data_IF_770802220616
#
_entry.id   IF_770802220616
#
_cell.length_a   1.000
_cell.length_b   1.000
_cell.length_c   1.000
_cell.angle_alpha   90.00
_cell.angle_beta   90.00
_cell.angle_gamma   90.00
#
_symmetry.space_group_name_H-M   'P 1'
#
loop_
_entity.id
_entity.type
_entity.pdbx_description
1 polymer ?
#
# COMPACT_ATOMS: atom_id res chain seq x y z
N UNK A 1 2.46 13.50 31.88
CA UNK A 1 1.99 12.94 30.57
C UNK A 1 3.19 11.92 30.59
N UNK A 2 2.96 10.17 30.03
CA UNK A 2 4.16 9.70 29.91
C UNK A 2 3.41 8.52 28.68
N UNK A 3 4.81 7.98 28.27
CA UNK A 3 4.30 6.87 26.70
C UNK A 3 4.72 5.70 27.04
N UNK A 4 3.49 4.49 26.87
CA UNK A 4 4.14 2.87 27.35
C UNK A 4 3.30 2.37 26.02
N UNK A 5 3.53 0.91 26.94
CA UNK A 5 2.73 0.09 25.54
C UNK A 5 1.28 0.01 25.37
N UNK A 6 0.75 -0.32 24.28
CA UNK A 6 -0.99 -0.25 24.46
C UNK A 6 -1.31 -1.53 24.96
N UNK A 7 -2.14 -1.87 25.76
CA UNK A 7 -2.95 -3.17 25.94
C UNK A 7 -4.49 -3.10 25.59
N UNK A 8 -4.57 -3.63 24.27
CA UNK A 8 -5.86 -3.80 23.84
C UNK A 8 -7.10 -4.33 24.93
N UNK A 9 -6.77 -4.44 25.79
CA UNK A 9 -7.81 -4.29 26.97
C UNK A 9 -8.07 -3.36 28.23
N UNK A 10 -7.66 -2.37 27.59
CA UNK A 10 -7.45 -1.25 28.77
C UNK A 10 -8.84 -0.45 27.74
N UNK A 11 -9.36 -0.04 29.23
CA UNK A 11 -11.02 0.25 29.53
C UNK A 11 -10.63 1.69 28.58
N UNK A 12 -9.60 2.78 29.51
CA UNK A 12 -9.46 3.48 29.43
C UNK A 12 -9.08 4.58 27.78
N UNK A 13 -9.16 3.36 26.88
CA UNK A 13 -9.25 3.42 25.15
C UNK A 13 -10.84 3.83 24.73
N UNK A 14 -11.88 3.20 25.82
CA UNK A 14 -12.74 3.11 25.21
C UNK A 14 -13.63 4.57 25.32
N UNK A 15 -13.24 6.14 25.83
CA UNK A 15 -13.77 7.10 24.81
C UNK A 15 -12.80 7.56 23.80
N UNK A 16 -11.35 7.18 23.93
CA UNK A 16 -11.05 7.61 22.18
C UNK A 16 -11.75 6.43 21.08
N UNK A 17 -11.95 5.49 21.35
CA UNK A 17 -12.81 4.44 20.72
C UNK A 17 -13.88 5.73 20.00
N UNK A 18 -14.70 5.99 21.10
CA UNK A 18 -15.95 6.81 20.55
C UNK A 18 -16.08 7.89 19.97
N UNK A 19 -14.81 8.85 20.48
CA UNK A 19 -14.85 9.87 19.42
C UNK A 19 -14.31 9.20 17.53
N UNK A 20 -13.35 8.78 17.79
CA UNK A 20 -13.17 8.17 16.45
C UNK A 20 -14.45 7.56 16.05
N UNK A 21 -15.27 6.91 16.63
CA UNK A 21 -16.77 6.36 15.93
C UNK A 21 -17.99 7.86 15.92
N UNK A 22 -17.54 8.79 16.53
CA UNK A 22 -18.35 9.93 15.78
C UNK A 22 -17.92 10.61 15.06
N UNK A 23 -16.27 10.77 14.98
CA UNK A 23 -16.05 11.10 13.89
C UNK A 23 -16.56 10.43 12.44
N UNK A 24 -16.51 8.91 12.46
CA UNK A 24 -16.71 8.30 11.47
C UNK A 24 -18.20 8.29 10.81
N UNK A 25 -18.82 8.57 11.65
CA UNK A 25 -20.61 8.89 11.50
C UNK A 25 -20.90 9.89 10.48
N UNK A 26 -20.35 10.58 10.46
CA UNK A 26 -19.86 11.61 8.89
C UNK A 26 -19.93 10.95 7.87
N UNK A 27 -19.57 9.85 7.92
CA UNK A 27 -20.00 8.80 6.58
C UNK A 27 -19.78 7.59 6.72
N UNK A 28 -21.17 7.26 7.05
CA UNK A 28 -21.87 6.20 7.88
C UNK A 28 -22.11 4.87 7.17
N UNK A 29 -21.23 4.92 6.06
CA UNK A 29 -21.19 3.18 5.67
C UNK A 29 -19.69 2.28 6.16
N UNK A 30 -18.81 3.48 6.67
CA UNK A 30 -17.34 2.66 6.72
C UNK A 30 -17.25 2.84 8.79
N UNK A 31 -18.29 3.23 9.32
CA UNK A 31 -17.70 3.60 10.98
C UNK A 31 -18.06 1.66 11.26
N UNK A 32 -18.71 1.34 11.57
CA UNK A 32 -19.14 -0.02 11.91
C UNK A 32 -18.09 -1.25 11.17
N UNK A 33 -17.71 -1.27 10.49
CA UNK A 33 -16.37 -1.98 10.26
C UNK A 33 -15.16 -1.64 10.49
N UNK A 34 -14.78 -0.36 10.48
CA UNK A 34 -13.50 0.46 11.08
C UNK A 34 -13.41 0.34 12.58
N UNK A 35 -14.11 0.37 12.76
CA UNK A 35 -14.33 -0.29 14.98
C UNK A 35 -14.08 -1.31 14.97
N UNK A 36 -14.72 -2.33 14.65
CA UNK A 36 -14.83 -3.73 14.95
C UNK A 36 -12.89 -3.84 14.07
N UNK A 37 -12.79 -3.65 13.29
CA UNK A 37 -10.90 -3.91 12.57
C UNK A 37 -10.18 -2.77 13.64
N UNK A 38 -10.66 -1.99 13.88
CA UNK A 38 -9.49 -1.07 15.08
C UNK A 38 -9.31 -1.98 16.15
N UNK A 39 -10.39 -2.60 16.63
CA UNK A 39 -10.39 -3.35 17.74
C UNK A 39 -9.31 -4.85 17.28
N UNK A 40 -9.49 -5.25 16.36
CA UNK A 40 -8.50 -6.55 15.75
C UNK A 40 -7.12 -6.17 15.55
N UNK A 41 -6.95 -4.72 15.17
CA UNK A 41 -5.78 -4.54 14.67
C UNK A 41 -4.99 -4.26 15.97
N UNK A 42 -5.93 -3.79 17.53
CA UNK A 42 -4.97 -3.57 18.93
C UNK A 42 -4.90 -4.70 19.68
N UNK A 43 -5.29 -5.70 18.89
CA UNK A 43 -4.98 -7.19 19.29
C UNK A 43 -3.96 -7.69 18.55
N UNK A 44 -3.78 -7.69 17.40
CA UNK A 44 -2.72 -8.35 16.58
C UNK A 44 -1.56 -7.40 16.30
N UNK A 45 -1.53 -5.86 16.56
CA UNK A 45 -0.41 -4.96 16.23
C UNK A 45 -0.15 -4.01 17.70
N UNK A 46 1.33 -4.01 17.67
CA UNK A 46 1.85 -3.46 18.83
C UNK A 46 1.38 -1.71 18.87
N UNK A 47 1.10 -1.31 20.06
CA UNK A 47 0.90 -0.04 20.28
C UNK A 47 1.57 0.74 21.30
N UNK A 48 1.86 1.81 21.07
CA UNK A 48 2.18 3.18 22.18
C UNK A 48 0.59 3.76 22.53
N UNK A 49 0.83 4.33 23.59
CA UNK A 49 -0.36 5.55 24.24
C UNK A 49 0.41 5.99 25.06
N UNK A 50 -0.15 7.59 24.71
CA UNK A 50 -0.08 8.71 25.68
C UNK A 50 -1.03 9.19 26.58
N UNK A 51 -0.26 8.86 28.12
CA UNK A 51 -1.77 9.07 28.84
C UNK A 51 -0.95 9.34 29.96
N UNK A 52 -1.81 9.75 30.69
CA UNK A 52 -1.58 10.27 32.50
C UNK A 52 -2.17 8.72 32.99
N UNK A 53 -2.48 9.43 34.73
CA UNK A 53 -2.43 7.73 35.73
C UNK A 53 -4.03 7.54 35.50
N UNK A 54 -5.05 8.32 34.46
CA UNK A 54 -6.36 8.32 34.15
C UNK A 54 -6.74 8.50 32.95
N UNK A 55 -6.70 8.68 32.28
CA UNK A 55 -6.67 9.08 30.89
C UNK A 55 -5.81 8.77 30.11
N UNK A 56 -6.09 8.11 29.11
CA UNK A 56 -5.12 7.73 27.56
C UNK A 56 -5.37 9.28 26.69
N UNK A 57 -5.13 9.66 26.06
CA UNK A 57 -4.94 10.99 25.32
C UNK A 57 -4.27 10.78 23.73
N UNK A 58 -3.78 9.81 23.45
CA UNK A 58 -3.97 9.69 22.23
C UNK A 58 -3.28 7.83 21.89
N UNK A 59 -3.09 7.36 21.01
CA UNK A 59 -2.31 6.07 20.47
C UNK A 59 -1.96 6.15 19.04
N UNK A 60 -1.57 5.17 18.77
CA UNK A 60 -0.23 4.76 17.82
C UNK A 60 -0.34 3.06 17.54
N UNK A 61 -0.84 2.61 16.42
CA UNK A 61 -0.86 1.14 16.04
C UNK A 61 0.46 1.34 14.93
N UNK A 62 0.63 -0.49 14.74
CA UNK A 62 1.84 -0.40 14.00
C UNK A 62 2.45 -1.83 14.40
N UNK A 63 3.25 -2.27 13.30
CA UNK A 63 3.27 -3.54 12.74
C UNK A 63 4.47 -3.29 12.32
N UNK A 64 5.62 -4.33 13.06
CA UNK A 64 7.46 -4.59 12.28
C UNK A 64 7.30 -5.75 11.55
N UNK A 65 7.20 -5.58 10.29
CA UNK A 65 7.38 -6.69 8.93
C UNK A 65 9.05 -6.05 8.76
N UNK A 66 10.29 -6.97 8.95
CA UNK A 66 11.48 -6.03 8.46
C UNK A 66 11.60 -6.16 7.84
N UNK A 67 12.45 -5.43 7.01
CA UNK A 67 12.90 -4.31 7.40
C UNK A 67 12.10 -3.19 7.67
N UNK A 68 11.01 -3.25 7.44
CA UNK A 68 9.96 -1.95 7.38
C UNK A 68 9.14 -2.00 8.84
N UNK A 69 8.53 -0.88 9.41
CA UNK A 69 7.68 -0.42 10.80
C UNK A 69 6.91 0.08 9.64
N UNK A 70 5.25 -0.69 9.92
CA UNK A 70 4.33 0.19 9.59
C UNK A 70 3.09 1.08 10.37
N UNK A 71 3.28 1.71 10.45
CA UNK A 71 1.82 3.05 11.23
C UNK A 71 0.51 2.31 10.10
N UNK A 72 -0.13 1.73 11.18
CA UNK A 72 -1.18 1.50 10.66
C UNK A 72 -2.49 1.88 10.99
N UNK A 73 -2.29 3.12 12.48
CA UNK A 73 -3.36 3.84 12.76
C UNK A 73 -2.77 4.71 13.84
N UNK A 74 -3.21 5.97 13.68
CA UNK A 74 -3.03 6.89 14.93
C UNK A 74 -4.15 7.74 14.95
N UNK A 75 -3.98 7.87 16.57
CA UNK A 75 -5.56 9.09 16.68
C UNK A 75 -4.96 9.50 18.43
N UNK A 76 -5.72 10.95 18.40
CA UNK A 76 -5.35 12.00 19.60
C UNK A 76 -6.76 12.65 19.79
N UNK A 77 -7.36 12.62 20.93
CA UNK A 77 -9.12 13.17 21.65
C UNK A 77 -8.81 14.93 20.68
N UNK A 78 -10.05 14.82 20.62
CA UNK A 78 -10.30 16.51 19.89
C UNK A 78 -10.23 17.25 21.33
N UNK A 79 -9.93 16.75 22.14
CA UNK A 79 -9.89 17.84 23.12
C UNK A 79 -8.81 18.34 23.73
N UNK A 80 -7.68 17.94 22.98
CA UNK A 80 -5.73 17.35 22.97
C UNK A 80 -5.13 18.56 21.74
N UNK A 81 -3.96 18.75 22.05
CA UNK A 81 -3.43 19.68 20.73
C UNK A 81 -2.71 18.40 20.08
N UNK A 82 -3.66 18.06 19.20
CA UNK A 82 -3.37 17.00 18.69
C UNK A 82 -2.46 16.43 17.94
N UNK A 83 -1.79 17.55 16.53
CA UNK A 83 -0.44 17.58 16.30
C UNK A 83 0.52 17.09 17.10
N UNK A 84 0.86 17.95 18.55
CA UNK A 84 1.69 17.50 19.43
C UNK A 84 1.53 16.52 19.86
N UNK A 85 0.68 15.77 20.24
CA UNK A 85 0.57 14.30 20.91
C UNK A 85 0.64 13.32 19.84
N UNK A 86 0.36 13.68 18.41
CA UNK A 86 0.87 12.68 17.85
C UNK A 86 2.09 13.10 17.11
N UNK A 87 2.99 13.96 17.22
CA UNK A 87 3.99 14.34 17.22
C UNK A 87 4.93 13.54 18.27
N UNK A 88 4.55 13.32 19.52
CA UNK A 88 5.58 12.61 20.50
C UNK A 88 5.35 11.45 20.71
N UNK A 89 4.23 10.84 20.09
CA UNK A 89 3.90 9.33 20.05
C UNK A 89 4.86 8.52 18.48
N UNK A 90 4.77 9.47 17.19
CA UNK A 90 5.39 9.71 16.43
C UNK A 90 6.81 8.88 16.39
N UNK A 91 7.72 10.34 17.10
CA UNK A 91 9.03 10.49 17.67
C UNK A 91 9.45 9.28 18.35
N UNK A 92 8.60 8.76 19.68
CA UNK A 92 9.13 8.02 20.55
C UNK A 92 9.22 6.42 19.37
N UNK A 93 8.10 6.08 18.50
CA UNK A 93 8.61 4.95 17.71
C UNK A 93 9.27 5.38 17.15
N UNK A 94 9.59 6.79 16.19
CA UNK A 94 10.76 6.31 15.49
C UNK A 94 12.32 6.06 16.73
N UNK A 95 12.01 6.69 17.35
CA UNK A 95 13.80 5.93 18.39
C UNK A 95 13.83 4.60 18.86
N UNK A 96 12.44 4.10 18.99
CA UNK A 96 12.50 2.72 19.10
C UNK A 96 12.76 2.16 18.02
N UNK A 97 12.46 2.08 16.87
CA UNK A 97 12.76 1.51 15.81
C UNK A 97 14.40 2.00 15.12
N UNK A 98 15.30 2.75 15.73
CA UNK A 98 16.44 2.81 15.70
C UNK A 98 16.88 1.99 16.47
N UNK A 99 16.68 2.17 18.19
CA UNK A 99 17.04 1.48 18.76
C UNK A 99 17.42 -0.33 18.13
N UNK A 100 16.18 -0.40 17.60
CA UNK A 100 16.29 -2.38 17.47
C UNK A 100 17.53 -2.38 16.36
N UNK A 101 17.66 -1.47 15.25
CA UNK A 101 18.77 -1.72 14.55
C UNK A 101 18.55 -2.76 12.93
N UNK A 102 17.64 -3.09 13.17
CA UNK A 102 16.95 -4.17 11.97
C UNK A 102 16.16 -3.42 10.92
N UNK A 103 15.33 -2.15 11.65
CA UNK A 103 14.34 -1.32 10.96
C UNK A 103 15.37 -0.40 9.93
N UNK A 104 14.80 -0.34 8.87
CA UNK A 104 15.60 0.65 7.96
C UNK A 104 14.89 1.47 7.16
N UNK A 105 13.39 1.72 7.84
CA UNK A 105 12.04 2.85 7.38
C UNK A 105 10.98 2.82 8.48
N UNK A 106 10.60 3.36 8.48
CA UNK A 106 9.26 3.69 8.78
C UNK A 106 7.99 4.20 7.63
N UNK A 107 6.60 3.40 8.16
CA UNK A 107 5.80 4.14 6.82
C UNK A 107 4.86 4.35 7.66
N UNK A 108 4.02 5.30 6.70
CA UNK A 108 2.92 5.05 6.86
C UNK A 108 1.95 5.44 5.53
N UNK A 109 1.34 4.37 5.23
CA UNK A 109 0.25 4.34 3.86
C UNK A 109 -1.38 5.35 4.39
N UNK A 110 -1.41 6.34 3.27
CA UNK A 110 -2.52 6.93 3.61
C UNK A 110 -4.03 6.55 4.22
N UNK A 111 -4.05 6.70 5.08
CA UNK A 111 -6.00 6.41 5.52
C UNK A 111 -6.42 7.53 5.52
N UNK A 112 -7.56 8.03 4.70
CA UNK A 112 -8.57 9.22 4.32
C UNK A 112 -8.99 9.75 5.16
N UNK A 113 -9.39 9.46 6.64
CA UNK A 113 -9.73 9.66 7.91
C UNK A 113 -8.26 10.27 8.80
N UNK A 114 -7.48 10.29 8.52
CA UNK A 114 -6.04 11.21 8.95
C UNK A 114 -6.46 12.28 8.57
N UNK A 115 -6.65 13.18 9.44
CA UNK A 115 -6.60 14.60 9.52
C UNK A 115 -5.63 15.29 9.20
N UNK A 116 -5.14 16.08 9.06
CA UNK A 116 -4.08 17.19 8.87
C UNK A 116 -3.25 17.35 9.65
N UNK A 117 -3.42 16.98 11.20
CA UNK A 117 -2.90 17.07 11.92
C UNK A 117 -1.82 15.96 12.44
N UNK A 118 -2.49 14.49 11.57
CA UNK A 118 -1.50 13.33 11.60
C UNK A 118 -0.27 13.52 10.42
N UNK A 119 -0.29 14.33 9.52
CA UNK A 119 0.19 14.72 8.26
C UNK A 119 1.47 15.78 9.14
N UNK A 120 0.95 16.92 9.60
CA UNK A 120 1.80 17.60 10.30
C UNK A 120 2.59 17.52 11.39
N UNK A 121 2.00 16.05 12.16
CA UNK A 121 3.08 15.31 12.92
C UNK A 121 4.46 14.75 12.41
N UNK A 122 3.87 13.61 11.61
CA UNK A 122 4.78 13.06 10.71
C UNK A 122 5.71 14.08 9.59
N UNK A 123 5.34 14.96 9.10
CA UNK A 123 6.27 16.00 8.24
C UNK A 123 7.23 16.74 9.51
N UNK A 124 6.61 17.32 10.76
CA UNK A 124 7.53 17.43 11.85
C UNK A 124 8.15 16.09 12.55
N UNK A 125 8.30 14.88 12.21
CA UNK A 125 8.66 13.80 12.59
C UNK A 125 9.82 13.72 11.56
N UNK A 126 10.03 14.06 10.26
CA UNK A 126 11.02 14.02 9.91
C UNK A 126 10.12 12.96 8.10
N UNK A 127 9.06 12.57 8.22
CA UNK A 127 8.48 12.05 7.17
C UNK A 127 8.82 12.46 6.09
N UNK A 128 8.91 12.28 5.14
CA UNK A 128 8.81 12.23 3.17
C UNK A 128 7.84 12.07 3.00
N UNK A 129 7.01 13.06 2.34
CA UNK A 129 5.57 12.95 1.66
C UNK A 129 5.91 12.22 -0.24
N UNK A 130 5.41 11.47 -0.12
CA UNK A 130 5.30 10.53 -1.40
C UNK A 130 3.86 10.83 -2.20
N UNK A 131 3.49 11.73 -3.02
CA UNK A 131 1.86 11.78 -3.51
C UNK A 131 1.82 10.51 -4.50
N UNK A 132 0.64 9.97 -3.99
CA UNK A 132 -0.05 9.36 -5.23
C UNK A 132 -0.98 9.10 -5.52
N UNK A 133 -1.34 8.61 -6.81
CA UNK A 133 -3.02 9.20 -7.32
C UNK A 133 -3.67 7.49 -7.27
N UNK A 134 -4.67 6.98 -6.94
CA UNK A 134 -5.57 6.18 -7.71
C UNK A 134 -6.05 6.62 -8.74
N UNK A 135 -5.59 5.74 -10.21
CA UNK A 135 -5.77 6.02 -11.17
C UNK A 135 -7.11 4.60 -11.43
N UNK A 136 -8.18 4.91 -12.22
CA UNK A 136 -9.09 4.35 -12.53
C UNK A 136 -9.36 3.88 -14.46
N UNK A 137 -9.51 3.23 -14.79
CA UNK A 137 -9.91 2.72 -16.62
C UNK A 137 -11.59 1.80 -16.46
N UNK A 138 -12.29 2.87 -16.85
CA UNK A 138 -13.77 1.60 -17.24
C UNK A 138 -13.46 0.93 -17.97
N UNK A 139 -14.44 -0.46 -18.02
CA UNK A 139 -14.33 -1.80 -18.71
C UNK A 139 -15.65 -1.64 -19.20
N UNK A 140 -15.56 -2.54 -20.65
CA UNK A 140 -14.88 -2.88 -21.52
C UNK A 140 -13.66 -2.13 -22.01
N UNK A 141 -12.50 -2.53 -22.48
CA UNK A 141 -11.89 -2.17 -23.18
C UNK A 141 -11.62 -2.75 -24.37
N UNK A 142 -11.94 -1.56 -25.22
CA UNK A 142 -12.08 -1.91 -26.76
C UNK A 142 -10.95 -1.44 -28.12
N UNK A 143 -9.30 -1.73 -27.35
CA UNK A 143 -8.68 -1.82 -27.99
C UNK A 143 -8.25 -3.43 -28.65
N UNK A 144 -8.08 -3.31 -29.96
CA UNK A 144 -7.38 -4.75 -30.39
C UNK A 144 -5.65 -5.21 -29.38
N UNK A 145 -5.76 -6.15 -29.20
CA UNK A 145 -4.73 -6.88 -28.53
C UNK A 145 -3.91 -6.92 -29.99
N UNK A 146 -2.72 -6.75 -29.68
CA UNK A 146 -1.34 -6.66 -31.02
C UNK A 146 -0.87 -7.95 -30.63
N UNK A 147 -1.43 -9.23 -30.73
CA UNK A 147 -0.43 -10.45 -30.56
C UNK A 147 0.75 -10.00 -31.19
N UNK A 148 1.82 -10.13 -31.32
CA UNK A 148 2.88 -10.39 -31.90
C UNK A 148 3.33 -11.84 -31.62
N UNK A 149 4.01 -12.39 -32.31
CA UNK A 149 4.08 -13.69 -32.18
C UNK A 149 5.72 -13.94 -31.04
N UNK A 150 6.02 -13.24 -31.24
CA UNK A 150 7.30 -13.05 -29.87
C UNK A 150 6.87 -12.84 -28.34
N UNK A 151 5.51 -12.46 -28.44
CA UNK A 151 5.16 -12.58 -26.79
C UNK A 151 4.10 -13.70 -26.28
N UNK A 152 4.62 -13.95 -25.37
CA UNK A 152 4.13 -15.09 -24.24
C UNK A 152 3.58 -14.55 -23.64
N UNK A 153 1.77 -15.04 -22.89
CA UNK A 153 1.63 -14.25 -21.79
C UNK A 153 0.68 -15.44 -20.93
N UNK A 154 2.01 -15.54 -20.15
CA UNK A 154 1.55 -16.78 -19.07
C UNK A 154 0.74 -16.37 -17.71
N UNK A 155 -0.30 -17.16 -17.46
CA UNK A 155 -1.10 -17.35 -16.75
C UNK A 155 -0.83 -17.29 -15.34
N UNK A 156 -0.49 -16.82 -14.17
CA UNK A 156 0.23 -17.13 -13.12
C UNK A 156 -0.49 -17.98 -12.71
N UNK A 157 1.01 -19.09 -11.81
CA UNK A 157 1.29 -20.07 -11.33
C UNK A 157 2.30 -20.02 -9.89
N UNK A 158 1.61 -20.70 -8.88
CA UNK A 158 2.39 -20.72 -7.87
C UNK A 158 4.40 -21.03 -8.51
N UNK A 159 4.29 -21.64 -8.90
CA UNK A 159 5.83 -22.21 -9.36
C UNK A 159 6.49 -20.98 -10.02
N UNK A 160 5.82 -19.51 -10.50
CA UNK A 160 6.88 -18.18 -10.79
C UNK A 160 7.15 -17.52 -9.65
N UNK A 161 6.94 -17.80 -8.17
CA UNK A 161 7.19 -17.37 -7.06
C UNK A 161 8.51 -16.81 -6.87
N UNK A 162 8.98 -17.91 -7.02
CA UNK A 162 10.92 -17.54 -6.89
C UNK A 162 11.14 -16.80 -8.23
N UNK A 163 10.87 -16.76 -9.25
CA UNK A 163 11.08 -16.13 -10.26
C UNK A 163 10.76 -14.69 -10.55
N UNK A 164 9.42 -14.59 -10.00
CA UNK A 164 8.97 -13.11 -9.52
C UNK A 164 9.74 -12.78 -9.03
N UNK A 165 9.84 -13.05 -7.74
CA UNK A 165 10.80 -12.07 -6.53
C UNK A 165 11.83 -11.61 -7.43
N UNK A 166 12.64 -12.18 -8.31
CA UNK A 166 13.77 -12.21 -8.53
C UNK A 166 13.60 -11.14 -9.86
N UNK A 167 12.51 -10.94 -10.76
CA UNK A 167 11.96 -10.10 -11.15
C UNK A 167 11.50 -8.94 -11.16
N UNK A 168 10.58 -8.93 -9.81
CA UNK A 168 10.58 -7.60 -9.02
C UNK A 168 11.73 -6.94 -8.24
N UNK A 169 12.61 -7.56 -7.74
CA UNK A 169 13.76 -6.93 -7.42
C UNK A 169 14.14 -5.98 -8.13
N UNK A 170 14.93 -6.92 -9.42
CA UNK A 170 15.24 -5.85 -11.04
C UNK A 170 14.30 -4.83 -11.51
N UNK A 171 13.12 -4.94 -10.98
CA UNK A 171 12.15 -3.95 -11.77
C UNK A 171 12.10 -2.75 -10.90
N UNK A 172 12.11 -3.02 -9.46
CA UNK A 172 12.26 -1.88 -8.48
C UNK A 172 13.43 -1.66 -8.07
N UNK A 173 14.57 -2.05 -8.54
CA UNK A 173 15.62 -1.49 -7.40
C UNK A 173 16.49 -0.22 -7.55
N UNK A 174 15.49 0.62 -8.68
CA UNK A 174 15.85 1.98 -8.83
C UNK A 174 14.53 2.68 -9.19
N UNK A 175 13.37 2.38 -8.95
CA UNK A 175 12.12 3.06 -9.10
C UNK A 175 11.83 3.92 -7.88
N UNK A 176 11.08 4.37 -7.57
CA UNK A 176 10.81 6.05 -6.81
C UNK A 176 9.61 4.91 -5.73
N UNK A 177 9.46 4.17 -5.58
CA UNK A 177 8.75 3.00 -4.83
C UNK A 177 10.15 2.16 -4.05
N UNK A 178 11.27 1.98 -4.34
CA UNK A 178 12.71 1.22 -3.30
C UNK A 178 12.90 2.47 -2.75
N UNK A 179 12.36 3.80 -3.02
CA UNK A 179 13.23 5.17 -1.54
C UNK A 179 12.17 5.09 -0.32
N UNK A 180 10.84 4.29 -0.43
CA UNK A 180 10.10 4.19 0.27
C UNK A 180 9.62 2.90 1.47
N UNK A 181 9.91 2.03 -0.29
CA UNK A 181 9.91 0.52 0.81
C UNK A 181 11.12 -0.37 0.52
N UNK A 182 12.12 -0.12 1.27
CA UNK A 182 13.62 -0.60 0.83
C UNK A 182 13.11 -2.38 0.31
N UNK A 183 12.25 -2.86 1.36
CA UNK A 183 12.03 -4.26 1.39
C UNK A 183 11.89 -4.88 -0.07
N UNK A 184 11.53 -4.30 -1.20
CA UNK A 184 11.57 -4.52 -2.51
C UNK A 184 12.84 -4.29 -3.42
N UNK A 185 13.90 -4.16 -2.41
CA UNK A 185 15.23 -4.30 -3.13
C UNK A 185 16.07 -5.55 -2.99
N UNK A 186 14.95 -6.55 -2.00
CA UNK A 186 15.48 -7.66 -1.44
C UNK A 186 14.84 -9.11 -2.15
N UNK A 187 15.19 -9.82 -2.26
CA UNK A 187 14.79 -11.18 -2.43
C UNK A 187 13.49 -11.50 -1.85
N UNK A 188 13.93 -11.43 -0.26
CA UNK A 188 13.02 -11.68 0.66
C UNK A 188 12.00 -11.02 0.35
N UNK A 189 12.10 -10.06 0.72
CA UNK A 189 10.94 -8.42 0.72
C UNK A 189 10.32 -8.64 -0.63
N UNK A 190 10.53 -9.28 -1.65
CA UNK A 190 9.54 -9.59 -2.80
C UNK A 190 8.80 -10.87 -2.63
N UNK A 191 9.44 -11.69 -2.01
CA UNK A 191 8.65 -12.94 -1.40
C UNK A 191 8.06 -12.76 -0.97
N UNK A 192 7.70 -11.51 0.56
CA UNK A 192 6.92 -11.53 1.68
C UNK A 192 5.95 -10.80 0.20
N UNK A 193 6.17 -9.86 -0.38
CA UNK A 193 5.14 -9.05 -1.22
C UNK A 193 4.19 -9.49 -2.11
N UNK A 194 5.23 -10.85 -2.31
CA UNK A 194 4.17 -12.18 -3.04
C UNK A 194 2.92 -12.45 -2.01
N UNK A 195 3.54 -12.74 -0.76
CA UNK A 195 2.88 -13.58 0.06
C UNK A 195 1.51 -12.61 0.60
N UNK A 196 1.96 -11.15 0.58
CA UNK A 196 0.62 -10.44 1.07
C UNK A 196 -0.22 -10.34 -0.12
N UNK A 197 0.21 -10.29 -1.10
CA UNK A 197 -0.83 -9.93 -2.08
C UNK A 197 -1.66 -11.36 -2.15
N UNK A 198 -1.18 -12.74 -1.77
CA UNK A 198 -2.05 -13.92 -2.19
C UNK A 198 -2.67 -14.21 -0.83
N UNK A 199 -2.10 -13.54 0.17
CA UNK A 199 -3.12 -13.21 2.17
C UNK A 199 -4.13 -12.48 1.64
N UNK A 200 -4.44 -12.03 0.87
CA UNK A 200 -5.48 -10.86 0.14
C UNK A 200 -5.35 -9.37 0.48
N UNK A 201 -3.79 -8.72 0.84
CA UNK A 201 -3.63 -7.42 1.55
C UNK A 201 -4.45 -6.21 0.42
N UNK A 202 -4.11 -7.11 -0.53
CA UNK A 202 -4.64 -5.73 -1.97
C UNK A 202 -5.83 -6.29 -2.78
N UNK A 203 -6.86 -7.16 -1.59
CA UNK A 203 -8.25 -7.81 -2.62
C UNK A 203 -7.63 -9.03 -2.98
N UNK A 204 -8.96 -9.92 -3.32
CA UNK A 204 -8.55 -11.52 -3.45
C UNK A 204 -7.85 -11.32 -4.73
N UNK A 205 -6.65 -12.26 -4.94
CA UNK A 205 -5.59 -11.90 -6.05
C UNK A 205 -6.54 -13.21 -7.47
N UNK A 206 -6.19 -12.79 -8.17
CA UNK A 206 -6.59 -13.51 -9.31
C UNK A 206 -5.18 -14.31 -10.00
N UNK A 207 -5.39 -15.35 -10.37
CA UNK A 207 -4.43 -16.22 -11.22
C UNK A 207 -4.61 -15.73 -12.44
N UNK A 208 -6.30 -15.78 -13.09
CA UNK A 208 -6.74 -15.61 -14.09
C UNK A 208 -6.26 -14.48 -15.17
N UNK A 209 -5.80 -13.11 -14.26
CA UNK A 209 -5.95 -11.62 -14.47
C UNK A 209 -4.26 -11.14 -14.19
N UNK A 210 -3.61 -12.21 -13.72
CA UNK A 210 -2.12 -12.38 -13.52
C UNK A 210 -1.37 -12.45 -14.12
N UNK A 211 -0.26 -12.02 -14.84
CA UNK A 211 0.78 -12.90 -15.64
C UNK A 211 2.37 -12.30 -15.61
N UNK A 212 2.69 -13.54 -16.21
CA UNK A 212 3.96 -13.51 -16.33
C UNK A 212 4.46 -13.30 -17.89
N UNK A 213 5.03 -11.85 -18.60
CA UNK A 213 5.40 -11.90 -19.97
C UNK A 213 6.49 -12.10 -20.18
N UNK A 214 6.57 -13.08 -21.56
CA UNK A 214 8.00 -13.70 -22.07
C UNK A 214 7.91 -12.51 -22.98
N UNK A 215 9.37 -11.85 -23.34
CA UNK A 215 9.72 -11.33 -25.06
C UNK A 215 10.85 -12.21 -25.77
N UNK A 216 10.72 -12.79 -26.70
CA UNK A 216 11.66 -13.87 -27.64
C UNK A 216 12.16 -14.72 -26.77
N UNK A 217 11.12 -15.37 -25.78
CA UNK A 217 11.02 -16.51 -24.65
C UNK A 217 11.82 -16.26 -23.60
N UNK A 218 12.13 -15.40 -23.85
CA UNK A 218 13.53 -14.32 -22.43
C UNK A 218 11.88 -13.69 -21.42
N UNK A 219 12.05 -13.68 -19.98
CA UNK A 219 11.28 -12.90 -19.32
C UNK A 219 11.30 -11.77 -19.40
N UNK A 220 9.90 -10.83 -19.49
CA UNK A 220 10.61 -9.41 -20.04
C UNK A 220 9.33 -8.84 -18.64
N UNK A 221 8.52 -9.41 -18.08
CA UNK A 221 7.77 -8.66 -17.19
C UNK A 221 6.64 -9.37 -16.26
N UNK A 222 6.13 -8.95 -15.44
CA UNK A 222 4.93 -9.69 -14.60
C UNK A 222 3.63 -8.47 -14.51
N UNK A 223 2.62 -9.26 -13.98
CA UNK A 223 1.35 -8.30 -13.20
C UNK A 223 0.92 -9.18 -12.34
N UNK A 224 0.55 -8.88 -11.14
CA UNK A 224 -0.26 -9.38 -10.17
C UNK A 224 -1.31 -8.32 -10.32
N UNK A 225 -2.66 -9.25 -9.81
CA UNK A 225 -3.90 -8.08 -10.07
C UNK A 225 -4.54 -9.38 -8.99
N UNK A 226 -5.44 -8.29 -8.38
CA UNK A 226 -6.88 -9.00 -7.95
C UNK A 226 -8.24 -8.08 -7.64
N UNK A 227 -9.02 -8.62 -7.14
CA UNK A 227 -10.42 -8.16 -6.75
C UNK A 227 -10.78 -7.32 -6.07
N UNK A 228 -11.03 -5.97 -6.24
CA UNK A 228 -11.70 -5.23 -4.58
C UNK A 228 -13.37 -5.84 -4.26
N UNK A 229 -13.41 -5.44 -3.02
CA UNK A 229 -15.13 -5.75 -2.61
C UNK A 229 -15.87 -4.83 -3.19
N UNK A 230 -15.91 -4.35 -4.14
CA UNK A 230 -16.55 -3.75 -5.23
C UNK A 230 -16.72 -4.27 -6.57
N UNK A 231 -15.85 -5.25 -6.78
CA UNK A 231 -15.33 -6.46 -8.22
C UNK A 231 -15.23 -5.35 -8.75
N UNK A 232 -14.60 -4.53 -8.50
CA UNK A 232 -13.36 -3.97 -9.62
C UNK A 232 -11.77 -4.70 -9.91
N UNK A 233 -11.23 -4.70 -10.73
CA UNK A 233 -9.93 -5.40 -10.93
C UNK A 233 -9.06 -4.24 -10.27
N UNK A 234 -8.05 -4.89 -9.77
CA UNK A 234 -6.88 -4.25 -9.29
C UNK A 234 -5.70 -4.48 -9.56
N UNK A 235 -4.71 -3.64 -9.76
CA UNK A 235 -2.82 -3.68 -9.90
C UNK A 235 -2.51 -3.48 -9.20
N UNK A 236 -2.12 -4.96 -8.33
CA UNK A 236 -1.35 -5.21 -7.28
C UNK A 236 0.40 -4.58 -7.70
N UNK A 237 0.97 -5.49 -8.52
CA UNK A 237 1.94 -4.97 -9.03
C UNK A 237 2.14 -4.91 -10.87
N UNK A 238 2.90 -4.04 -11.19
CA UNK A 238 3.43 -4.27 -12.85
C UNK A 238 4.49 -3.88 -13.04
N UNK A 239 5.27 -4.44 -13.92
CA UNK A 239 6.48 -3.75 -14.46
C UNK A 239 7.23 -4.57 -15.79
N UNK A 240 8.03 -3.94 -16.21
CA UNK A 240 8.99 -4.27 -17.70
C UNK A 240 10.33 -4.15 -16.92
N UNK A 241 11.16 -5.91 -17.20
CA UNK A 241 12.19 -5.69 -17.04
C UNK A 241 13.15 -4.58 -17.51
N UNK A 242 14.46 -3.99 -16.77
CA UNK A 242 15.05 -2.75 -16.99
C UNK A 242 15.72 -2.63 -18.57
N UNK A 243 16.14 -4.10 -19.17
CA UNK A 243 16.97 -4.38 -20.49
C UNK A 243 15.49 -4.28 -21.86
N UNK A 244 14.27 -4.36 -21.54
CA UNK A 244 13.11 -4.41 -22.08
C UNK A 244 12.38 -3.31 -21.99
N UNK A 245 12.77 -2.09 -21.48
CA UNK A 245 12.27 -0.78 -21.83
C UNK A 245 12.00 -0.39 -22.71
N UNK A 246 11.08 0.65 -23.06
CA UNK A 246 11.04 0.74 -24.17
C UNK A 246 10.50 0.57 -25.80
N UNK A 247 10.06 -0.75 -25.28
CA UNK A 247 9.33 -2.15 -26.01
C UNK A 247 8.32 -1.61 -26.43
N UNK A 248 7.60 -0.71 -25.96
CA UNK A 248 6.58 -0.91 -26.04
C UNK A 248 5.68 -2.27 -24.98
N UNK A 249 6.16 -3.18 -24.23
CA UNK A 249 5.79 -3.88 -23.95
C UNK A 249 4.75 -4.00 -22.77
N UNK A 250 5.28 -2.96 -22.02
CA UNK A 250 4.26 -2.56 -21.21
C UNK A 250 2.90 -2.36 -21.56
N UNK A 251 2.39 -1.41 -22.45
CA UNK A 251 1.31 -1.55 -23.25
C UNK A 251 0.52 -2.40 -23.41
N UNK A 252 1.20 -3.73 -24.25
CA UNK A 252 0.97 -5.13 -24.43
C UNK A 252 0.28 -5.61 -23.26
N UNK A 253 1.20 -5.94 -22.19
CA UNK A 253 0.78 -6.37 -21.27
C UNK A 253 -0.34 -5.93 -20.43
N UNK A 254 -0.55 -4.70 -19.84
CA UNK A 254 -1.62 -3.66 -19.47
C UNK A 254 -2.82 -3.86 -20.57
N UNK A 255 -2.86 -3.91 -21.98
CA UNK A 255 -4.00 -4.17 -22.68
C UNK A 255 -4.66 -5.50 -22.20
N UNK A 256 -3.43 -6.69 -21.74
CA UNK A 256 -4.00 -8.14 -21.87
C UNK A 256 -4.43 -7.82 -20.59
N UNK A 257 -4.32 -7.53 -19.48
CA UNK A 257 -4.97 -7.68 -18.22
C UNK A 257 -6.16 -6.22 -18.30
N UNK A 258 -6.32 -5.84 -19.23
CA UNK A 258 -7.87 -4.84 -19.49
C UNK A 258 -8.96 -5.98 -19.89
N UNK A 259 -8.32 -6.32 -21.07
CA UNK A 259 -8.88 -7.62 -22.06
C UNK A 259 -9.35 -8.94 -21.03
N UNK A 260 -8.79 -9.40 -19.99
CA UNK A 260 -9.19 -10.61 -19.33
C UNK A 260 -9.87 -9.62 -18.16
N UNK A 261 -9.96 -9.05 -17.68
CA UNK A 261 -10.66 -8.35 -16.98
C UNK A 261 -12.09 -7.54 -17.31
N UNK A 262 -12.14 -7.39 -18.53
CA UNK A 262 -13.06 -7.17 -19.62
C UNK A 262 -14.36 -8.33 -20.04
N UNK A 263 -13.30 -9.62 -19.96
CA UNK A 263 -14.11 -10.79 -20.38
C UNK A 263 -14.73 -11.48 -19.24
N UNK A 264 -13.91 -11.02 -17.66
CA UNK A 264 -14.54 -11.31 -16.80
C UNK A 264 -15.50 -10.49 -16.06
N UNK A 265 -15.82 -9.31 -16.62
CA UNK A 265 -17.28 -8.63 -16.68
C UNK A 265 -17.19 -7.90 -15.41
N UNK A 266 -15.48 -7.40 -15.16
CA UNK A 266 -15.33 -6.58 -13.84
C UNK A 266 -15.87 -5.03 -14.70
N UNK A 267 -16.42 -4.19 -13.63
CA UNK A 267 -16.56 -2.81 -14.47
C UNK A 267 -15.76 -1.52 -14.61
N UNK A 268 -14.64 -1.95 -14.08
CA UNK A 268 -13.10 -1.16 -14.06
C UNK A 268 -11.94 -1.77 -13.95
N UNK A 269 -11.21 -1.11 -14.10
CA UNK A 269 -10.09 -1.79 -13.22
C UNK A 269 -8.96 -0.12 -12.93
N UNK A 270 -8.44 -0.56 -11.52
CA UNK A 270 -7.98 0.25 -10.90
C UNK A 270 -6.32 -0.35 -10.83
N UNK A 271 -5.39 1.17 -10.18
CA UNK A 271 -4.39 0.89 -9.94
C UNK A 271 -3.53 2.21 -8.92
N UNK A 272 -2.72 2.24 -8.14
CA UNK A 272 -2.35 3.35 -7.20
C UNK A 272 -0.67 3.21 -7.69
N UNK A 273 -0.43 4.94 -8.37
CA UNK A 273 0.87 4.97 -8.94
C UNK A 273 1.34 6.26 -8.03
N UNK A 274 2.83 6.76 -7.78
CA UNK A 274 3.51 7.46 -7.42
C UNK A 274 3.61 8.86 -8.64
N UNK A 275 3.09 9.86 -8.29
CA UNK A 275 2.96 11.29 -9.22
C UNK A 275 4.04 11.13 -9.75
N UNK A 276 5.65 10.93 -9.72
CA UNK A 276 6.69 11.00 -9.36
C UNK A 276 7.13 9.98 -11.05
N UNK A 277 6.46 8.58 -11.09
CA UNK A 277 6.71 7.74 -11.72
C UNK A 277 6.00 8.23 -13.34
N UNK A 278 6.77 9.51 -13.58
CA UNK A 278 5.88 9.75 -15.62
C UNK A 278 5.87 8.96 -16.55
N UNK A 279 6.53 7.76 -16.38
CA UNK A 279 6.78 6.44 -17.57
C UNK A 279 5.46 6.07 -17.29
N UNK A 280 5.37 5.80 -15.91
CA UNK A 280 4.00 4.74 -15.38
C UNK A 280 2.67 5.22 -16.14
N UNK A 281 2.57 6.86 -15.48
CA UNK A 281 1.36 7.74 -15.86
C UNK A 281 1.29 8.05 -17.06
N UNK A 282 2.29 8.11 -18.04
CA UNK A 282 2.07 8.11 -20.10
C UNK A 282 1.03 6.91 -20.07
N UNK A 283 1.76 5.75 -19.50
CA UNK A 283 1.73 4.75 -20.16
C UNK A 283 -0.28 4.53 -19.96
N UNK A 284 -0.19 4.74 -18.06
CA UNK A 284 -1.62 4.62 -17.95
C UNK A 284 -2.69 5.06 -18.25
N UNK A 285 -2.22 6.32 -18.94
CA UNK A 285 -3.37 7.62 -20.05
C UNK A 285 -3.17 7.13 -21.32
N UNK A 286 -2.20 6.44 -22.09
CA UNK A 286 -2.58 6.10 -23.10
C UNK A 286 -3.66 4.90 -23.28
N UNK A 287 -3.88 4.50 -22.07
CA UNK A 287 -4.77 3.24 -22.03
C UNK A 287 -6.16 3.75 -21.20
N UNK A 288 -6.32 5.03 -21.16
CA UNK A 288 -7.85 6.02 -20.64
C UNK A 288 -8.15 5.58 -19.55
N UNK A 289 -6.96 5.59 -18.23
CA UNK A 289 -6.66 5.35 -16.94
C UNK A 289 -6.61 7.15 -16.42
N UNK A 290 -7.81 7.45 -15.56
CA UNK A 290 -8.42 8.57 -14.73
C UNK A 290 -7.92 8.55 -13.35
N UNK A 291 -7.40 10.09 -12.91
CA UNK A 291 -7.30 9.78 -11.62
C UNK A 291 -8.45 10.02 -11.00
N UNK A 292 -8.70 9.20 -9.85
CA UNK A 292 -10.73 9.48 -9.37
C UNK A 292 -10.00 9.74 -7.51
N UNK A 293 -9.19 9.58 -7.55
CA UNK A 293 -8.20 9.80 -5.73
C UNK A 293 -7.18 10.11 -5.74
N UNK A 294 -6.86 10.87 -4.56
CA UNK A 294 -5.34 11.44 -4.38
C UNK A 294 -5.08 11.28 -2.98
N UNK A 295 -3.86 10.03 -3.02
CA UNK A 295 -3.25 9.45 -1.33
C UNK A 295 -2.07 9.91 -1.54
N UNK A 296 -1.90 9.93 -0.45
CA UNK A 296 -0.21 9.98 0.17
C UNK A 296 0.23 8.56 0.68
N UNK A 297 2.05 8.69 0.71
CA UNK A 297 2.36 7.79 1.54
C UNK A 297 3.54 8.74 2.46
N UNK A 298 3.73 8.15 3.49
CA UNK A 298 4.71 8.91 4.13
C UNK A 298 5.90 8.06 4.61
N UNK A 299 6.97 8.46 4.68
CA UNK A 299 7.94 7.48 5.26
C UNK A 299 9.33 8.29 5.81
N UNK A 300 9.90 7.62 6.54
CA UNK A 300 11.34 7.65 6.97
C UNK A 300 12.18 6.76 6.45
N UNK A 301 13.19 6.53 6.09
CA UNK A 301 14.19 6.35 6.07
C UNK A 301 15.27 6.40 7.50
N UNK A 302 15.64 5.41 8.30
CA UNK A 302 16.35 5.20 9.70
C UNK A 302 17.85 4.84 9.02
N UNK A 303 18.22 5.80 9.70
CA UNK A 303 20.38 5.47 9.14
C UNK A 303 20.99 4.90 10.41
#
# INVERSE_FOLDING_TARGET
MKISGLQSDDLRLQPLYKEIEESLTKNLYQAETTISNLKDLAESHQGLILEDSTTVYAFILFQIREPVCFIEFAFASEQTDKQNFLFYLIKNLVDLCRQDGQILSIRCDFIPWFGTELQSALVAAGFQHCPRLLLRAELPYQKELDLSPDLEFLLWTPKFNSRAAKMLKQIFANSEESKWDPSITTEAGCQRFLADTYGGRFGIFDPNCSFLLKYKKKEAGLALCTWDHEGNGFIASFGIMPHFSGLGLGGKLLSKIMDNFSQALAPALELAVSEGNIAAMRLYASHDFKAIDRTSLYYLQLN
#
